data_IF_205969638589
#
_entry.id   IF_205969638589
#
_cell.length_a   1.000
_cell.length_b   1.000
_cell.length_c   1.000
_cell.angle_alpha   90.00
_cell.angle_beta   90.00
_cell.angle_gamma   90.00
#
_symmetry.space_group_name_H-M   'P 1'
#
loop_
_entity.id
_entity.type
_entity.pdbx_description
1 polymer ?
#
# COMPACT_ATOMS: atom_id res chain seq x y z
N UNK A 1 9.94 -48.83 -54.33
CA UNK A 1 11.47 -48.54 -54.08
C UNK A 1 11.66 -47.86 -52.86
N UNK A 2 11.58 -48.19 -51.75
CA UNK A 2 11.44 -47.34 -49.92
C UNK A 2 12.79 -46.59 -50.05
N UNK A 3 12.29 -45.46 -49.91
CA UNK A 3 13.53 -44.76 -48.48
C UNK A 3 12.59 -43.99 -47.76
N UNK A 4 12.93 -44.42 -46.43
CA UNK A 4 12.25 -43.28 -44.95
C UNK A 4 13.35 -42.42 -45.17
N UNK A 5 12.46 -40.93 -44.65
CA UNK A 5 13.05 -39.54 -44.14
C UNK A 5 13.01 -39.62 -42.70
N UNK A 6 13.82 -39.46 -41.67
CA UNK A 6 14.11 -39.34 -40.47
C UNK A 6 13.69 -37.42 -40.07
N UNK A 7 12.66 -37.92 -39.38
CA UNK A 7 11.78 -36.65 -38.51
C UNK A 7 13.01 -36.39 -37.56
N UNK A 8 13.49 -35.04 -37.53
CA UNK A 8 14.13 -34.75 -36.29
C UNK A 8 13.58 -34.32 -35.69
N UNK A 9 13.13 -34.56 -34.58
CA UNK A 9 12.55 -33.74 -33.22
C UNK A 9 13.83 -32.44 -32.77
N UNK A 10 13.02 -31.17 -32.82
CA UNK A 10 13.64 -29.99 -32.21
C UNK A 10 13.48 -30.13 -30.71
N UNK A 11 14.40 -30.39 -29.71
CA UNK A 11 14.47 -30.20 -28.87
C UNK A 11 14.68 -28.77 -28.42
N UNK A 12 12.94 -28.10 -27.71
CA UNK A 12 12.51 -26.80 -27.01
C UNK A 12 13.38 -27.17 -26.02
N UNK A 13 15.12 -26.64 -25.97
CA UNK A 13 15.58 -26.03 -25.22
C UNK A 13 14.65 -25.48 -23.70
N UNK A 14 14.69 -26.07 -22.90
CA UNK A 14 13.93 -25.38 -21.39
C UNK A 14 15.34 -24.53 -20.75
N UNK A 15 15.26 -23.37 -21.27
CA UNK A 15 16.01 -21.76 -20.60
C UNK A 15 15.92 -22.40 -18.97
N UNK A 16 16.55 -22.68 -18.22
CA UNK A 16 15.95 -22.72 -16.74
C UNK A 16 17.18 -21.58 -16.26
N UNK A 17 16.73 -20.33 -16.70
CA UNK A 17 17.44 -19.32 -15.90
C UNK A 17 16.24 -18.74 -14.44
N UNK A 18 16.41 -19.83 -13.46
CA UNK A 18 16.41 -20.50 -12.12
C UNK A 18 17.56 -19.87 -11.67
N UNK A 19 17.89 -18.24 -11.41
CA UNK A 19 18.92 -17.66 -10.37
C UNK A 19 18.03 -18.42 -9.17
N UNK A 20 19.11 -18.82 -7.98
CA UNK A 20 18.95 -19.72 -6.60
C UNK A 20 18.27 -18.16 -6.27
N UNK A 21 16.97 -18.18 -6.42
CA UNK A 21 16.22 -17.25 -5.01
C UNK A 21 15.82 -18.02 -3.87
N UNK A 22 15.87 -18.41 -3.11
CA UNK A 22 15.30 -18.85 -1.47
C UNK A 22 13.94 -19.00 -1.83
N UNK A 23 13.81 -20.33 -1.28
CA UNK A 23 12.49 -20.85 -1.89
C UNK A 23 11.43 -20.40 -0.69
N UNK A 24 12.21 -20.35 0.47
CA UNK A 24 10.99 -20.35 1.04
C UNK A 24 10.94 -19.02 1.51
N UNK A 25 10.30 -17.64 1.27
CA UNK A 25 10.61 -16.10 1.49
C UNK A 25 9.38 -15.73 1.21
N UNK A 26 8.91 -14.72 1.81
CA UNK A 26 8.21 -13.58 2.09
C UNK A 26 8.32 -12.48 2.04
N UNK A 27 7.48 -11.79 1.42
CA UNK A 27 7.45 -10.37 0.95
C UNK A 27 6.24 -9.74 1.68
N UNK A 28 6.58 -8.65 2.36
CA UNK A 28 5.36 -8.37 3.38
C UNK A 28 5.16 -6.40 3.41
N UNK A 29 3.97 -6.19 2.83
CA UNK A 29 3.93 -4.81 2.81
C UNK A 29 2.78 -4.98 4.22
N UNK A 30 3.50 -3.82 5.02
CA UNK A 30 2.39 -3.93 6.48
C UNK A 30 1.21 -2.47 5.71
N UNK A 31 0.82 -2.09 5.04
CA UNK A 31 -0.33 -0.96 5.07
C UNK A 31 -1.37 -0.52 5.96
N UNK A 32 -1.86 0.44 5.99
CA UNK A 32 -2.41 0.65 7.08
C UNK A 32 -3.76 0.23 6.65
N UNK A 33 -4.55 0.23 5.47
CA UNK A 33 -6.17 -0.49 5.21
C UNK A 33 -5.49 -1.87 4.52
N UNK A 34 -4.80 -2.19 4.49
CA UNK A 34 -4.03 -3.90 3.63
C UNK A 34 -3.02 -4.05 4.09
N UNK A 35 -2.89 -5.04 4.20
CA UNK A 35 -1.56 -5.91 4.59
C UNK A 35 -1.54 -6.66 3.19
N UNK A 36 -0.34 -6.75 2.93
CA UNK A 36 0.16 -7.54 1.08
C UNK A 36 1.09 -8.66 1.33
N UNK A 37 1.20 -9.62 1.34
CA UNK A 37 1.63 -10.68 1.46
C UNK A 37 2.36 -11.60 0.15
N UNK A 38 3.36 -11.28 -0.52
CA UNK A 38 3.79 -12.02 -1.51
C UNK A 38 4.94 -13.47 -0.74
N UNK A 39 4.50 -14.40 -1.77
CA UNK A 39 4.60 -16.05 -1.35
C UNK A 39 5.69 -16.19 -2.24
N UNK A 40 6.90 -16.23 -2.02
CA UNK A 40 8.05 -16.50 -3.39
C UNK A 40 7.48 -17.99 -3.68
N UNK A 41 7.18 -19.07 -3.44
CA UNK A 41 7.13 -20.38 -3.24
C UNK A 41 5.84 -20.54 -4.12
N UNK A 42 4.78 -20.17 -4.05
CA UNK A 42 3.61 -19.78 -4.87
C UNK A 42 3.36 -18.88 -5.76
N UNK A 43 4.23 -18.10 -5.83
CA UNK A 43 4.22 -16.49 -6.93
C UNK A 43 3.08 -15.68 -6.77
N UNK A 44 2.13 -15.78 -5.46
CA UNK A 44 1.18 -14.84 -5.29
C UNK A 44 0.91 -14.16 -4.67
N UNK A 45 0.45 -12.45 -4.57
CA UNK A 45 0.50 -12.05 -3.61
C UNK A 45 -1.12 -11.95 -2.87
N UNK A 46 -1.23 -12.03 -1.47
CA UNK A 46 -2.47 -12.09 -1.03
C UNK A 46 -2.53 -10.83 -0.42
N UNK A 47 -3.91 -10.05 -0.33
CA UNK A 47 -4.07 -9.13 -0.04
C UNK A 47 -5.03 -9.08 1.03
N UNK A 48 -5.22 -8.73 2.31
CA UNK A 48 -5.93 -9.00 3.58
C UNK A 48 -6.32 -7.30 4.45
N UNK A 49 -7.21 -7.44 4.64
CA UNK A 49 -7.69 -6.04 5.72
C UNK A 49 -6.59 -5.84 6.71
N UNK A 50 -5.83 -5.00 7.38
CA UNK A 50 -5.20 -4.29 8.30
C UNK A 50 -6.39 -4.28 9.64
N UNK A 51 -7.33 -4.99 9.85
CA UNK A 51 -8.47 -5.33 10.85
C UNK A 51 -8.32 -6.34 12.02
N UNK A 52 -8.48 -6.11 12.93
CA UNK A 52 -8.73 -7.31 14.19
C UNK A 52 -9.72 -7.22 14.83
N UNK A 53 -10.91 -7.87 15.31
CA UNK A 53 -11.91 -8.24 15.87
C UNK A 53 -11.34 -8.95 17.18
N UNK A 54 -11.14 -8.32 18.62
CA UNK A 54 -11.08 -8.78 19.64
C UNK A 54 -12.62 -8.82 20.90
N UNK A 55 -13.13 -9.87 21.49
CA UNK A 55 -14.05 -9.91 21.89
C UNK A 55 -13.67 -9.76 23.71
N UNK A 56 -14.03 -9.19 24.49
CA UNK A 56 -13.54 -8.79 25.79
C UNK A 56 -12.35 -8.72 26.19
N UNK A 57 -11.37 -7.89 25.33
CA UNK A 57 -10.39 -7.25 25.16
C UNK A 57 -9.16 -8.74 25.25
N UNK A 58 -9.88 -9.95 25.43
CA UNK A 58 -8.82 -10.92 24.97
C UNK A 58 -9.05 -12.11 24.21
N UNK A 59 -10.06 -12.36 23.57
CA UNK A 59 -10.40 -13.22 22.31
C UNK A 59 -9.90 -12.37 20.60
N UNK A 60 -9.51 -13.05 20.17
CA UNK A 60 -9.38 -12.43 18.75
C UNK A 60 -10.43 -13.65 18.27
N UNK A 61 -11.10 -13.18 17.60
CA UNK A 61 -12.31 -13.83 17.54
C UNK A 61 -12.52 -13.81 15.52
N UNK A 62 -12.30 -12.89 15.04
CA UNK A 62 -11.94 -12.63 13.49
C UNK A 62 -10.73 -11.91 13.03
N UNK A 63 -10.20 -11.50 11.98
CA UNK A 63 -9.13 -10.35 11.44
C UNK A 63 -9.02 -10.86 9.85
N UNK A 64 -8.67 -9.73 9.27
CA UNK A 64 -8.32 -9.26 8.08
C UNK A 64 -9.86 -9.03 7.51
N UNK A 65 -9.88 -9.28 6.23
CA UNK A 65 -11.20 -9.03 5.83
C UNK A 65 -12.55 -9.70 6.30
N UNK A 66 -12.91 -10.70 6.96
CA UNK A 66 -13.60 -10.52 8.29
C UNK A 66 -13.60 -9.99 9.51
N UNK A 67 -12.68 -9.66 9.71
CA UNK A 67 -12.68 -8.44 11.15
C UNK A 67 -12.97 -7.19 10.13
N UNK A 68 -12.96 -6.74 9.08
CA UNK A 68 -13.47 -5.75 8.41
C UNK A 68 -15.16 -5.69 8.21
N UNK A 69 -15.91 -7.28 7.54
CA UNK A 69 -17.07 -7.17 7.62
C UNK A 69 -18.03 -6.72 8.75
N UNK A 70 -17.05 -7.09 10.39
CA UNK A 70 -17.72 -6.86 11.46
C UNK A 70 -17.58 -5.03 12.17
N UNK A 71 -16.70 -4.41 10.67
CA UNK A 71 -16.39 -2.61 11.28
C UNK A 71 -17.74 -2.07 11.39
N UNK A 72 -18.05 -1.19 12.25
CA UNK A 72 -19.26 -0.48 12.43
C UNK A 72 -20.51 -1.16 12.93
N UNK A 73 -20.40 -2.48 13.19
CA UNK A 73 -21.65 -3.08 13.22
C UNK A 73 -21.83 -3.96 14.61
N UNK A 74 -20.36 -4.30 15.25
CA UNK A 74 -19.93 -4.90 16.42
C UNK A 74 -21.16 -4.54 17.54
N UNK A 75 -21.16 -5.28 18.46
CA UNK A 75 -21.82 -4.77 19.74
C UNK A 75 -20.72 -4.53 20.39
N UNK A 76 -20.42 -3.64 21.57
CA UNK A 76 -19.73 -3.28 22.66
C UNK A 76 -19.12 -4.03 22.99
N UNK A 77 -19.19 -5.32 23.49
CA UNK A 77 -18.32 -6.17 23.56
C UNK A 77 -17.12 -6.71 22.83
N UNK A 78 -17.40 -6.28 21.10
CA UNK A 78 -16.34 -6.85 20.54
C UNK A 78 -15.77 -5.59 19.54
N UNK A 79 -14.51 -5.02 19.66
CA UNK A 79 -13.51 -3.84 19.39
C UNK A 79 -13.24 -4.34 18.02
N UNK A 80 -13.50 -3.95 16.73
CA UNK A 80 -12.75 -4.05 15.61
C UNK A 80 -12.05 -2.44 15.75
N UNK A 81 -10.76 -3.08 15.29
CA UNK A 81 -9.45 -1.97 14.88
C UNK A 81 -8.50 -2.36 14.26
N UNK A 82 -7.77 -1.50 13.42
CA UNK A 82 -6.46 -1.65 12.77
C UNK A 82 -5.47 -1.24 13.98
N UNK A 83 -4.54 -2.55 14.18
CA UNK A 83 -3.09 -2.22 14.84
C UNK A 83 -2.06 -1.23 14.28
N UNK A 84 -2.41 -0.54 12.78
CA UNK A 84 -1.09 0.06 12.25
C UNK A 84 -2.27 1.93 11.92
N UNK A 85 -2.04 2.89 12.66
CA UNK A 85 -2.62 4.19 12.45
C UNK A 85 -1.55 5.29 12.13
N UNK A 86 -1.89 6.00 11.13
CA UNK A 86 -1.16 6.85 11.15
C UNK A 86 0.77 6.90 10.09
N UNK A 87 0.34 5.50 9.71
CA UNK A 87 1.72 5.02 9.04
C UNK A 87 2.59 4.45 10.44
N UNK A 88 2.50 4.25 11.14
CA UNK A 88 3.15 3.84 11.87
C UNK A 88 2.48 2.52 13.38
N UNK A 89 3.00 1.29 13.42
CA UNK A 89 2.81 0.47 14.05
C UNK A 89 2.08 1.22 16.06
N UNK A 90 0.59 1.19 15.95
CA UNK A 90 -0.13 2.05 17.15
C UNK A 90 -0.03 0.74 18.10
N UNK A 91 -0.49 -0.57 17.63
CA UNK A 91 -0.71 -1.64 18.87
C UNK A 91 0.24 -2.77 18.29
N UNK A 92 0.97 -3.21 18.97
CA UNK A 92 2.20 -4.24 18.32
C UNK A 92 1.86 -5.38 18.72
N UNK A 93 0.47 -5.98 20.11
CA UNK A 93 0.40 -6.72 20.59
C UNK A 93 -0.32 -7.57 19.82
N UNK A 94 -1.83 -6.74 18.95
CA UNK A 94 -2.61 -6.95 18.11
C UNK A 94 -2.13 -7.13 16.61
N UNK A 95 -1.11 -6.54 16.32
CA UNK A 95 -0.12 -6.54 15.10
C UNK A 95 0.24 -7.84 15.06
N UNK A 96 0.94 -8.11 15.92
CA UNK A 96 1.93 -10.06 16.02
C UNK A 96 0.73 -10.62 16.40
N UNK A 97 -0.29 -10.74 16.62
CA UNK A 97 -1.59 -11.45 16.44
C UNK A 97 -1.68 -11.89 15.10
N UNK A 98 -2.15 -10.38 14.57
CA UNK A 98 -2.72 -10.41 12.81
C UNK A 98 -1.98 -11.25 12.00
N UNK A 99 -0.43 -10.65 12.17
CA UNK A 99 0.57 -11.44 11.03
C UNK A 99 0.74 -12.78 11.13
N UNK A 100 0.62 -13.38 11.93
CA UNK A 100 0.99 -14.56 12.70
C UNK A 100 -0.33 -15.91 12.12
N UNK A 101 -1.58 -14.85 12.07
CA UNK A 101 -2.48 -15.79 11.90
C UNK A 101 -2.74 -15.28 10.43
N UNK A 102 -2.13 -14.16 9.52
CA UNK A 102 -1.77 -14.08 7.93
C UNK A 102 -0.60 -14.83 7.35
N UNK A 103 0.16 -15.57 7.91
CA UNK A 103 1.34 -15.98 7.22
C UNK A 103 1.08 -17.50 7.54
N UNK A 104 0.43 -18.17 8.64
CA UNK A 104 0.14 -19.50 9.03
C UNK A 104 -0.68 -19.62 7.69
N UNK A 105 -1.86 -18.77 7.60
CA UNK A 105 -2.69 -19.04 6.21
C UNK A 105 -2.07 -19.20 5.30
N UNK A 106 -0.94 -18.65 4.94
CA UNK A 106 0.12 -18.78 3.60
C UNK A 106 0.64 -20.15 3.63
N UNK A 107 1.17 -20.54 4.81
CA UNK A 107 2.18 -21.69 4.80
C UNK A 107 1.02 -23.12 5.50
N UNK A 108 -0.23 -22.76 5.28
CA UNK A 108 -0.84 -23.64 5.60
C UNK A 108 -1.15 -24.63 6.63
N UNK A 109 -0.81 -23.72 8.07
CA UNK A 109 -0.61 -24.14 8.63
C UNK A 109 0.70 -24.65 9.22
N UNK A 110 1.73 -25.21 8.77
CA UNK A 110 2.85 -25.46 9.05
C UNK A 110 4.20 -24.30 8.82
N UNK A 111 3.92 -23.78 10.49
CA UNK A 111 5.00 -22.95 10.67
C UNK A 111 7.20 -23.25 10.32
N UNK A 112 7.37 -22.83 9.13
CA UNK A 112 8.60 -23.58 8.74
C UNK A 112 9.53 -22.19 8.68
N UNK A 113 10.63 -21.83 9.02
CA UNK A 113 11.59 -20.96 9.16
C UNK A 113 11.67 -20.57 7.75
N UNK A 114 11.76 -19.16 7.70
CA UNK A 114 11.25 -18.34 6.57
C UNK A 114 12.19 -17.49 6.53
N UNK A 115 12.85 -16.52 4.92
CA UNK A 115 13.30 -15.49 5.18
C UNK A 115 12.06 -14.55 4.57
N UNK A 116 11.89 -13.39 5.29
CA UNK A 116 10.65 -12.48 5.21
C UNK A 116 11.47 -10.95 4.93
N UNK A 117 11.24 -10.29 4.10
CA UNK A 117 11.57 -8.67 3.30
C UNK A 117 10.44 -8.18 3.53
N UNK A 118 10.46 -6.84 4.59
CA UNK A 118 9.49 -6.14 5.25
C UNK A 118 9.41 -4.13 4.40
N UNK A 119 8.13 -3.92 4.35
CA UNK A 119 8.39 -2.60 3.79
C UNK A 119 8.86 -1.87 4.90
N UNK A 120 9.15 -0.54 4.63
CA UNK A 120 9.26 0.38 6.31
C UNK A 120 9.37 2.10 5.32
N UNK A 121 8.06 2.62 5.84
CA UNK A 121 8.19 4.07 5.26
C UNK A 121 9.59 4.46 5.62
N UNK A 122 9.57 5.61 4.26
CA UNK A 122 11.30 6.37 4.63
C UNK A 122 11.38 7.25 5.19
N UNK A 123 10.36 8.31 5.48
CA UNK A 123 10.01 9.16 6.56
C UNK A 123 9.68 9.23 7.73
N UNK A 124 10.43 7.77 8.83
CA UNK A 124 10.06 7.48 10.24
C UNK A 124 11.29 7.37 10.80
N UNK A 125 11.10 7.58 12.39
CA UNK A 125 11.83 7.68 13.18
C UNK A 125 12.80 6.36 13.47
N UNK A 126 13.94 6.20 13.78
CA UNK A 126 14.71 4.93 13.95
C UNK A 126 13.67 4.01 15.18
N UNK A 127 13.26 4.49 15.88
CA UNK A 127 12.32 3.88 16.66
C UNK A 127 11.08 3.25 15.74
N UNK A 128 10.77 4.23 15.39
CA UNK A 128 9.41 3.41 14.57
C UNK A 128 9.71 2.13 13.15
N UNK A 129 11.37 2.75 12.66
CA UNK A 129 11.64 1.15 12.03
C UNK A 129 12.01 0.23 12.70
N UNK A 130 12.58 0.23 13.70
CA UNK A 130 12.56 -1.06 14.79
C UNK A 130 11.70 -1.59 14.98
N UNK A 131 10.68 -1.04 15.39
CA UNK A 131 9.07 -1.52 15.86
C UNK A 131 8.65 -2.59 14.66
N UNK A 132 9.01 -2.23 13.25
CA UNK A 132 8.31 -3.17 12.60
C UNK A 132 8.95 -4.33 12.03
N UNK A 133 10.63 -4.03 11.93
CA UNK A 133 11.54 -5.20 12.43
C UNK A 133 11.23 -6.23 13.38
N UNK A 134 11.30 -5.53 14.36
CA UNK A 134 11.38 -6.67 15.45
C UNK A 134 9.50 -7.13 15.45
N UNK A 135 8.71 -6.49 15.22
CA UNK A 135 7.69 -7.31 15.14
C UNK A 135 7.62 -8.26 14.40
N UNK A 136 8.40 -8.79 13.30
CA UNK A 136 7.98 -9.98 12.60
C UNK A 136 9.92 -10.84 12.66
N UNK A 137 10.64 -10.05 13.28
CA UNK A 137 12.06 -11.07 14.10
C UNK A 137 11.72 -12.03 15.22
N UNK A 138 10.59 -11.08 16.29
CA UNK A 138 10.25 -11.17 17.47
C UNK A 138 9.07 -11.98 17.50
N UNK A 139 8.70 -12.39 16.56
CA UNK A 139 6.84 -13.06 16.50
C UNK A 139 6.91 -14.75 16.35
N UNK A 140 5.84 -15.10 16.67
CA UNK A 140 5.97 -16.43 16.37
C UNK A 140 5.85 -16.93 15.10
N UNK A 141 6.04 -16.45 13.94
CA UNK A 141 6.45 -17.28 12.95
C UNK A 141 7.56 -17.72 12.51
N UNK A 142 8.99 -17.37 13.55
CA UNK A 142 9.88 -18.00 13.09
C UNK A 142 10.94 -18.12 12.43
N UNK A 143 10.99 -16.46 12.02
CA UNK A 143 11.60 -16.14 11.33
C UNK A 143 13.31 -16.78 10.91
N UNK A 144 13.72 -17.12 9.80
CA UNK A 144 15.42 -17.76 9.81
C UNK A 144 15.76 -16.09 9.77
N UNK A 145 15.48 -15.45 8.69
CA UNK A 145 16.20 -14.42 8.84
C UNK A 145 15.02 -13.42 8.27
N UNK A 146 15.48 -11.93 8.60
CA UNK A 146 14.28 -10.72 8.36
C UNK A 146 15.57 -9.63 8.15
N UNK A 147 14.28 -8.99 6.76
CA UNK A 147 15.48 -7.73 6.00
C UNK A 147 14.49 -6.68 5.65
N UNK A 148 14.93 -5.74 6.12
CA UNK A 148 14.20 -4.30 5.69
C UNK A 148 14.02 -3.98 4.91
N UNK A 149 13.38 -3.37 3.62
CA UNK A 149 13.23 -2.57 1.93
C UNK A 149 12.36 -1.50 2.37
N UNK A 150 12.93 -0.31 2.22
CA UNK A 150 12.79 1.15 2.36
C UNK A 150 11.09 1.54 0.90
N UNK A 151 10.40 1.55 1.43
CA UNK A 151 8.89 1.37 1.03
C UNK A 151 8.68 1.93 -0.46
N UNK A 152 9.89 3.16 -0.38
CA UNK A 152 9.65 4.16 -1.75
C UNK A 152 10.53 2.81 -2.81
N UNK A 153 11.86 2.49 -2.28
CA UNK A 153 12.60 1.41 -3.15
C UNK A 153 11.79 0.40 -3.98
N UNK A 154 10.67 0.12 -2.97
CA UNK A 154 9.92 -1.13 -2.90
C UNK A 154 9.03 -0.79 -4.47
N UNK A 155 8.27 0.44 -4.19
CA UNK A 155 7.25 0.90 -5.16
C UNK A 155 8.06 0.98 -6.50
N UNK A 156 9.04 2.00 -6.31
CA UNK A 156 9.95 1.92 -7.78
C UNK A 156 10.14 0.74 -8.47
N UNK A 157 10.76 -0.71 -8.12
CA UNK A 157 10.77 -1.76 -8.00
C UNK A 157 9.55 -2.60 -8.66
N UNK A 158 8.33 -2.20 -7.88
CA UNK A 158 7.11 -2.12 -8.33
C UNK A 158 6.48 -1.90 -9.45
N UNK A 159 6.42 -0.68 -9.98
CA UNK A 159 6.77 0.19 -10.74
C UNK A 159 7.23 -0.36 -12.44
N UNK A 160 8.49 -1.52 -12.54
CA UNK A 160 9.26 -1.50 -13.32
C UNK A 160 10.53 0.05 -13.44
N UNK A 161 10.68 1.00 -12.51
CA UNK A 161 11.51 1.76 -13.11
C UNK A 161 13.15 0.77 -12.42
N UNK A 162 13.99 1.08 -13.13
CA UNK A 162 15.75 0.84 -13.12
C UNK A 162 15.80 1.78 -12.26
N UNK A 163 15.63 1.81 -10.63
CA UNK A 163 16.11 2.20 -9.56
C UNK A 163 18.09 2.51 -9.75
N UNK A 164 18.51 1.93 -10.16
CA UNK A 164 20.24 1.57 -10.14
C UNK A 164 20.21 2.70 -11.20
N UNK A 165 19.78 2.93 -12.46
CA UNK A 165 19.99 3.81 -12.64
C UNK A 165 20.33 5.27 -12.67
N UNK A 166 21.19 6.14 -12.77
CA UNK A 166 21.85 7.72 -12.66
C UNK A 166 20.42 8.07 -12.52
N UNK A 167 19.13 8.16 -13.55
CA UNK A 167 18.15 8.82 -14.02
C UNK A 167 17.18 8.97 -12.39
N UNK A 168 16.79 10.18 -12.21
CA UNK A 168 16.09 10.77 -10.93
C UNK A 168 14.28 10.02 -11.68
N UNK A 169 13.82 9.76 -10.32
CA UNK A 169 12.47 8.89 -10.56
C UNK A 169 11.52 9.78 -9.41
N UNK A 170 10.38 9.90 -9.56
CA UNK A 170 10.09 10.56 -9.11
C UNK A 170 8.59 10.00 -8.57
N UNK A 171 8.14 9.29 -7.56
CA UNK A 171 7.78 8.38 -7.17
C UNK A 171 6.31 9.01 -5.60
N UNK A 172 4.69 8.41 -5.75
CA UNK A 172 4.23 9.52 -4.78
C UNK A 172 3.26 8.16 -4.80
N UNK A 173 3.38 7.61 -3.17
CA UNK A 173 2.61 6.84 -2.75
C UNK A 173 1.18 7.27 -1.89
N UNK A 174 0.56 7.37 -2.61
CA UNK A 174 -0.91 7.65 -1.90
C UNK A 174 -1.40 6.27 -1.38
N UNK A 175 -1.48 6.16 0.11
CA UNK A 175 -1.90 5.01 0.61
C UNK A 175 -3.15 5.17 1.40
N UNK A 176 -3.53 4.65 2.41
CA UNK A 176 -4.82 4.96 3.26
C UNK A 176 -4.54 6.05 4.51
N UNK A 177 -3.62 6.00 4.97
CA UNK A 177 -3.65 7.04 5.73
C UNK A 177 -2.35 8.30 5.47
N UNK A 178 -1.39 7.76 4.97
CA UNK A 178 -0.26 8.51 4.48
C UNK A 178 0.18 8.38 2.91
N UNK A 179 0.66 9.54 2.41
CA UNK A 179 1.15 9.69 1.30
C UNK A 179 2.91 9.87 1.59
N UNK A 180 3.91 9.39 0.53
CA UNK A 180 4.87 8.87 0.61
C UNK A 180 5.31 9.88 -0.78
N UNK A 181 6.05 10.92 -0.99
CA UNK A 181 6.78 11.50 -2.11
C UNK A 181 8.29 11.38 -1.89
N UNK A 182 8.64 10.90 -2.86
CA UNK A 182 10.58 10.24 -3.00
C UNK A 182 10.73 10.14 -3.90
N UNK A 183 12.04 10.91 -4.15
CA UNK A 183 13.10 11.06 -5.42
C UNK A 183 13.64 10.15 -5.13
N UNK A 184 13.89 9.22 -6.35
CA UNK A 184 14.97 7.72 -6.31
C UNK A 184 15.99 8.38 -7.47
N UNK A 185 17.44 7.48 -6.91
CA UNK A 185 18.50 7.52 -7.97
C UNK A 185 19.36 6.60 -7.79
N UNK A 186 20.03 6.06 -8.49
CA UNK A 186 21.29 4.83 -8.21
C UNK A 186 20.91 4.11 -6.74
N UNK A 187 19.54 3.52 -6.90
CA UNK A 187 19.19 2.53 -6.38
C UNK A 187 19.05 3.24 -4.64
N UNK A 188 18.87 4.09 -4.77
CA UNK A 188 19.25 4.94 -3.30
C UNK A 188 17.72 6.41 -3.01
N UNK A 189 17.34 6.74 -2.01
CA UNK A 189 16.24 7.72 -1.81
C UNK A 189 17.82 8.84 -1.64
N UNK A 190 17.23 9.86 -2.63
CA UNK A 190 17.79 11.65 -2.62
C UNK A 190 16.83 11.99 -1.89
N UNK A 191 15.62 12.17 -1.54
CA UNK A 191 14.80 13.11 -0.54
C UNK A 191 13.35 12.23 -0.74
N UNK A 192 12.72 12.38 0.53
CA UNK A 192 11.91 11.83 0.53
C UNK A 192 10.69 12.77 2.13
N UNK A 193 9.80 12.74 1.46
CA UNK A 193 8.51 13.16 2.84
C UNK A 193 7.42 12.67 2.65
N UNK A 194 6.91 12.16 4.22
CA UNK A 194 5.25 11.33 4.51
C UNK A 194 4.86 12.76 5.07
N UNK A 195 3.47 12.66 4.25
CA UNK A 195 2.23 13.56 4.65
C UNK A 195 1.24 12.39 5.34
N UNK A 196 1.03 12.57 6.58
CA UNK A 196 -0.66 12.20 7.04
C UNK A 196 -2.14 12.49 6.82
N UNK A 197 -1.76 12.54 5.05
CA UNK A 197 -2.70 13.01 4.28
C UNK A 197 -3.32 11.03 3.28
N UNK A 198 -4.30 10.84 3.07
CA UNK A 198 -4.57 9.65 2.39
C UNK A 198 -5.90 9.49 2.69
N UNK A 199 -6.44 7.90 2.04
CA UNK A 199 -7.82 7.67 1.09
C UNK A 199 -8.29 8.19 2.71
N UNK A 200 -8.04 7.79 4.26
CA UNK A 200 -8.45 7.91 5.20
C UNK A 200 -9.44 9.30 5.46
N UNK A 201 -8.30 10.21 5.28
CA UNK A 201 -8.13 11.50 5.04
C UNK A 201 -9.64 12.24 4.29
N UNK A 202 -9.23 11.58 2.83
CA UNK A 202 -10.41 11.62 1.67
C UNK A 202 -11.74 11.15 2.55
N UNK A 203 -12.26 10.35 3.01
CA UNK A 203 -13.43 9.67 3.92
C UNK A 203 -14.19 10.30 4.84
N UNK A 204 -13.07 11.07 5.71
CA UNK A 204 -13.40 11.72 6.67
C UNK A 204 -13.81 13.23 6.21
N UNK A 205 -13.35 13.68 5.12
CA UNK A 205 -13.78 15.33 4.61
C UNK A 205 -14.68 14.76 3.47
N UNK A 206 -15.23 13.70 3.17
CA UNK A 206 -16.78 13.54 2.43
C UNK A 206 -17.93 12.99 4.16
N UNK A 207 -17.58 12.37 5.05
CA UNK A 207 -18.29 12.40 5.96
C UNK A 207 -18.43 13.74 6.31
N UNK A 208 -17.85 14.43 6.71
CA UNK A 208 -17.78 16.14 6.76
C UNK A 208 -18.81 16.81 6.28
N UNK A 209 -18.59 16.62 4.90
CA UNK A 209 -18.91 17.64 3.82
C UNK A 209 -20.64 16.85 3.72
N UNK A 210 -21.08 15.68 3.95
CA UNK A 210 -22.12 15.05 4.05
C UNK A 210 -23.07 15.33 5.39
N UNK A 211 -22.53 15.89 6.64
CA UNK A 211 -23.05 16.21 7.47
C UNK A 211 -23.35 17.63 7.17
N UNK A 212 -22.39 18.43 7.06
CA UNK A 212 -22.60 19.53 6.99
C UNK A 212 -23.77 20.23 6.07
N UNK A 213 -24.13 19.42 5.11
CA UNK A 213 -24.16 19.99 3.31
C UNK A 213 -26.21 19.46 3.75
N UNK A 214 -26.48 18.18 4.51
CA UNK A 214 -27.33 17.25 4.57
C UNK A 214 -27.95 16.39 5.92
N UNK A 215 -27.23 17.34 6.89
CA UNK A 215 -27.72 17.06 8.33
C UNK A 215 -27.36 15.33 8.41
N UNK A 216 -26.85 14.34 7.26
CA UNK A 216 -26.81 12.80 7.34
C UNK A 216 -25.31 12.94 8.38
N UNK A 217 -25.55 12.12 9.21
CA UNK A 217 -23.79 11.43 9.50
C UNK A 217 -24.12 9.84 9.04
N UNK A 218 -23.05 9.78 8.32
CA UNK A 218 -22.53 8.26 7.87
C UNK A 218 -21.47 7.54 8.28
N UNK A 219 -21.63 6.43 8.30
CA UNK A 219 -19.85 5.64 8.76
C UNK A 219 -19.02 5.73 7.51
N UNK A 220 -17.52 5.71 8.09
CA UNK A 220 -16.53 5.46 7.15
C UNK A 220 -16.83 4.13 6.24
N UNK A 221 -16.92 3.64 6.46
CA UNK A 221 -17.20 2.78 5.44
C UNK A 221 -18.26 2.75 4.52
N UNK A 222 -18.86 3.59 4.34
CA UNK A 222 -19.97 4.32 3.97
C UNK A 222 -19.41 5.30 2.98
N UNK A 223 -18.34 6.02 3.61
CA UNK A 223 -17.63 6.86 2.80
C UNK A 223 -16.69 6.42 2.03
N UNK A 224 -15.91 5.50 2.24
CA UNK A 224 -15.25 4.56 1.20
C UNK A 224 -15.24 4.02 0.61
N UNK A 225 -16.86 3.41 0.37
CA UNK A 225 -18.00 3.14 -1.03
C UNK A 225 -18.17 3.99 -1.68
N UNK A 226 -18.63 5.20 -1.14
CA UNK A 226 -19.34 5.96 -2.13
C UNK A 226 -18.08 6.50 -2.85
N UNK A 227 -16.92 6.48 -2.05
CA UNK A 227 -15.52 7.43 -3.12
C UNK A 227 -15.19 6.79 -4.27
N UNK A 228 -14.94 5.39 -3.47
CA UNK A 228 -14.43 4.36 -4.34
C UNK A 228 -15.23 3.96 -5.54
N UNK A 229 -16.39 3.57 -4.97
CA UNK A 229 -17.40 3.15 -6.51
C UNK A 229 -17.62 4.53 -7.25
N UNK A 230 -17.69 5.51 -7.00
CA UNK A 230 -17.84 6.94 -7.75
C UNK A 230 -16.92 7.14 -8.26
N UNK A 231 -15.43 6.98 -8.18
CA UNK A 231 -14.58 6.78 -9.25
C UNK A 231 -14.34 5.81 -10.06
N UNK A 232 -15.07 4.82 -9.79
CA UNK A 232 -14.97 3.34 -10.57
C UNK A 232 -16.37 3.77 -11.84
N UNK A 233 -16.90 4.27 -11.65
CA UNK A 233 -18.09 4.35 -12.56
C UNK A 233 -17.79 5.43 -13.34
N UNK A 234 -18.64 5.02 -14.95
CA UNK A 234 -18.07 5.48 -16.17
C UNK A 234 -19.19 6.51 -16.54
N UNK A 235 -19.29 7.43 -17.22
CA UNK A 235 -20.41 8.46 -17.64
C UNK A 235 -20.13 9.88 -17.39
N UNK A 236 -21.74 10.55 -17.45
CA UNK A 236 -21.18 12.13 -16.83
C UNK A 236 -22.19 12.24 -15.76
N UNK A 237 -22.87 11.42 -15.40
CA UNK A 237 -23.86 11.88 -14.60
C UNK A 237 -23.88 10.27 -13.27
N UNK A 238 -22.45 10.86 -12.92
CA UNK A 238 -22.33 9.49 -11.49
C UNK A 238 -23.26 10.35 -10.32
N UNK A 239 -23.62 9.20 -9.84
CA UNK A 239 -24.46 9.06 -8.10
C UNK A 239 -24.42 7.69 -7.86
N UNK A 240 -24.52 7.85 -6.16
CA UNK A 240 -24.86 6.74 -5.48
C UNK A 240 -25.14 7.10 -4.40
N UNK A 241 -26.21 5.99 -3.84
CA UNK A 241 -27.34 6.17 -2.86
C UNK A 241 -26.30 5.97 -1.76
N UNK A 242 -26.06 6.81 -0.64
CA UNK A 242 -25.98 6.35 0.82
C UNK A 242 -27.10 6.35 2.13
N UNK A 243 -27.01 5.70 2.83
CA UNK A 243 -27.85 5.62 4.03
C UNK A 243 -27.04 6.08 4.93
N UNK A 244 -27.50 6.76 6.40
CA UNK A 244 -26.98 7.37 7.55
C UNK A 244 -28.18 7.59 8.39
N UNK A 245 -27.91 8.55 9.15
CA UNK A 245 -28.84 8.74 10.33
C UNK A 245 -28.95 10.40 10.25
N UNK A 246 -30.21 11.03 10.22
CA UNK A 246 -30.06 12.40 10.26
C UNK A 246 -30.06 12.84 11.99
N UNK A 247 -29.23 13.79 11.62
CA UNK A 247 -28.97 14.55 12.57
C UNK A 247 -30.52 15.17 13.82
N UNK A 248 -30.89 15.66 13.02
CA UNK A 248 -32.34 16.20 13.95
C UNK A 248 -33.26 15.63 14.06
N UNK A 249 -33.79 14.36 13.55
CA UNK A 249 -34.69 13.45 13.38
C UNK A 249 -34.10 12.17 14.46
N UNK A 250 -32.90 12.12 14.27
CA UNK A 250 -32.41 10.46 14.82
C UNK A 250 -32.37 9.45 14.02
N UNK A 251 -33.66 9.56 12.80
CA UNK A 251 -33.75 8.29 12.28
C UNK A 251 -33.21 7.98 11.06
N UNK A 252 -33.40 6.86 10.39
CA UNK A 252 -32.63 6.42 9.15
C UNK A 252 -32.71 6.87 8.01
N UNK A 253 -32.14 7.66 7.43
CA UNK A 253 -32.24 8.34 6.21
C UNK A 253 -31.09 8.02 5.14
N UNK A 254 -31.78 8.49 3.84
CA UNK A 254 -31.28 7.68 2.69
C UNK A 254 -30.46 9.27 1.66
N UNK A 255 -29.42 9.35 1.22
CA UNK A 255 -29.10 10.53 0.35
C UNK A 255 -28.64 9.83 -1.01
N UNK A 256 -29.01 10.25 -2.33
CA UNK A 256 -28.14 10.87 -3.40
C UNK A 256 -26.75 11.40 -3.33
N UNK A 257 -25.49 11.05 -3.57
CA UNK A 257 -23.94 11.40 -3.54
C UNK A 257 -23.89 11.62 -5.15
N UNK A 258 -23.88 12.91 -5.08
CA UNK A 258 -23.28 13.28 -6.98
C UNK A 258 -21.85 12.98 -7.05
N UNK A 259 -20.88 12.66 -7.85
CA UNK A 259 -19.60 12.31 -7.76
C UNK A 259 -19.23 14.25 -7.72
N UNK A 260 -19.48 15.03 -8.60
CA UNK A 260 -19.42 16.52 -8.24
C UNK A 260 -19.04 17.05 -6.53
N UNK A 261 -20.17 16.53 -6.31
CA UNK A 261 -19.89 16.74 -4.10
C UNK A 261 -18.95 16.04 -3.79
N UNK A 262 -18.63 14.94 -4.11
CA UNK A 262 -17.85 14.19 -3.54
C UNK A 262 -16.49 14.68 -3.91
N UNK A 263 -16.22 15.23 -5.44
CA UNK A 263 -15.00 16.08 -5.96
C UNK A 263 -14.75 17.01 -4.98
N UNK A 264 -15.49 18.19 -5.16
CA UNK A 264 -15.75 19.42 -4.43
C UNK A 264 -15.00 19.07 -2.81
N UNK A 265 -15.28 17.98 -1.95
CA UNK A 265 -15.16 17.80 -0.82
C UNK A 265 -13.95 16.93 -0.54
N UNK A 266 -12.99 16.57 -1.86
CA UNK A 266 -12.01 16.50 -1.82
C UNK A 266 -10.71 17.40 -1.99
N UNK A 267 -11.44 18.68 -2.93
CA UNK A 267 -10.43 19.69 -2.86
C UNK A 267 -8.97 20.08 -2.26
N UNK A 268 -9.32 20.21 -1.28
CA UNK A 268 -7.62 20.98 -0.48
C UNK A 268 -7.19 19.42 -0.24
N UNK A 269 -7.76 18.30 0.28
CA UNK A 269 -6.33 17.10 0.24
C UNK A 269 -6.01 17.10 -0.75
N UNK A 270 -6.59 17.24 -2.16
CA UNK A 270 -5.53 16.90 -2.96
C UNK A 270 -4.62 18.03 -3.09
N UNK A 271 -5.54 19.63 -2.94
CA UNK A 271 -4.22 20.43 -2.92
C UNK A 271 -3.15 20.34 -1.80
N UNK A 272 -3.00 19.73 -0.74
CA UNK A 272 -1.97 19.47 0.24
C UNK A 272 -1.09 18.76 -0.20
N UNK A 273 -1.45 17.50 -1.04
CA UNK A 273 -0.94 16.44 -1.59
C UNK A 273 -0.12 16.93 -2.58
N UNK A 274 -1.27 18.02 -3.57
CA UNK A 274 0.16 18.86 -4.73
C UNK A 274 1.34 19.58 -4.29
N UNK A 275 1.20 20.48 -3.43
CA UNK A 275 1.87 21.71 -2.60
C UNK A 275 3.04 20.77 -1.88
N UNK A 276 2.86 19.71 -1.52
CA UNK A 276 4.11 18.57 -1.01
C UNK A 276 4.81 18.16 -2.21
N UNK A 277 4.08 18.02 -3.04
CA UNK A 277 5.09 17.48 -4.38
C UNK A 277 5.93 18.68 -5.02
N UNK A 278 5.08 19.86 -5.15
CA UNK A 278 6.02 20.62 -5.10
C UNK A 278 7.51 21.21 -4.45
N UNK A 279 7.26 21.21 -3.03
CA UNK A 279 7.82 21.49 -2.02
C UNK A 279 9.36 20.37 -2.38
N UNK A 280 8.96 19.38 -2.37
CA UNK A 280 10.32 18.19 -3.05
C UNK A 280 10.94 18.70 -4.40
N UNK A 281 10.11 19.08 -5.69
CA UNK A 281 10.47 19.29 -6.36
C UNK A 281 11.42 20.32 -6.55
N UNK A 282 10.70 21.05 -5.86
CA UNK A 282 12.04 22.85 -5.15
C UNK A 282 13.34 22.64 -4.79
N UNK A 283 13.19 21.49 -4.03
CA UNK A 283 14.52 20.81 -3.43
C UNK A 283 15.59 19.38 -4.15
N UNK A 284 15.07 19.39 -5.08
CA UNK A 284 15.62 18.50 -5.88
C UNK A 284 16.90 19.27 -7.20
N UNK A 285 17.79 18.53 -6.90
CA UNK A 285 18.90 18.36 -8.11
C UNK A 285 18.51 19.05 -9.15
N UNK A 286 19.11 20.02 -9.86
CA UNK A 286 18.61 20.30 -11.21
C UNK A 286 18.90 19.10 -12.54
N UNK A 287 19.58 18.23 -12.19
CA UNK A 287 20.15 17.29 -13.31
C UNK A 287 18.99 16.04 -13.01
N UNK A 288 18.42 15.62 -11.97
CA UNK A 288 17.75 15.15 -11.30
C UNK A 288 15.72 15.08 -11.87
N UNK A 289 15.51 16.97 -11.97
CA UNK A 289 14.82 17.48 -12.20
C UNK A 289 14.74 17.43 -13.53
N UNK A 290 15.55 17.37 -14.42
CA UNK A 290 16.08 17.42 -15.70
C UNK A 290 15.05 15.87 -16.27
N UNK A 291 15.64 14.89 -15.26
CA UNK A 291 15.12 13.48 -15.76
C UNK A 291 13.43 13.42 -15.46
N UNK A 292 12.99 14.08 -14.10
CA UNK A 292 11.84 14.01 -13.97
C UNK A 292 11.03 14.63 -14.78
N UNK A 293 11.04 15.73 -15.39
CA UNK A 293 10.14 16.27 -16.89
C UNK A 293 10.05 14.99 -18.20
N UNK A 294 11.17 14.77 -18.07
CA UNK A 294 11.13 13.77 -18.74
C UNK A 294 10.57 12.20 -18.60
N UNK A 295 10.08 11.87 -17.69
CA UNK A 295 9.79 10.45 -16.97
C UNK A 295 8.15 11.03 -16.39
N UNK A 296 7.81 11.69 -15.89
CA UNK A 296 6.80 12.56 -15.22
C UNK A 296 6.86 11.61 -13.64
N UNK A 297 5.71 11.64 -13.13
CA UNK A 297 5.23 11.27 -12.10
C UNK A 297 4.88 10.22 -11.59
N UNK A 298 5.43 9.17 -10.94
CA UNK A 298 5.25 7.95 -10.91
C UNK A 298 4.14 7.88 -9.97
N UNK A 299 2.68 7.04 -9.75
CA UNK A 299 2.17 6.85 -8.82
C UNK A 299 1.35 5.48 -8.50
N UNK A 300 1.57 5.71 -7.47
CA UNK A 300 1.32 4.08 -6.50
C UNK A 300 0.18 4.48 -5.22
N UNK A 301 -0.10 3.22 -4.79
CA UNK A 301 -1.13 3.35 -3.71
C UNK A 301 -2.54 3.25 -3.73
N UNK A 302 -3.44 2.81 -2.81
CA UNK A 302 -4.44 2.54 -2.86
C UNK A 302 -5.59 3.90 -3.71
N UNK A 303 -5.21 4.80 -3.15
CA UNK A 303 -6.28 6.11 -3.01
C UNK A 303 -5.47 7.09 -4.24
N UNK A 304 -4.34 6.53 -4.72
CA UNK A 304 -4.21 7.25 -6.13
C UNK A 304 -4.82 7.14 -7.40
N UNK A 305 -6.13 6.30 -7.36
CA UNK A 305 -6.95 5.58 -8.38
C UNK A 305 -7.87 7.10 -8.10
N UNK A 306 -7.98 7.30 -6.99
CA UNK A 306 -9.30 8.42 -7.02
C UNK A 306 -9.45 9.82 -8.06
N UNK A 307 -10.42 9.58 -8.18
CA UNK A 307 -10.78 10.59 -9.76
C UNK A 307 -10.16 12.03 -9.66
N UNK A 308 -9.85 12.37 -10.77
CA UNK A 308 -9.24 13.48 -10.60
C UNK A 308 -7.74 14.20 -10.02
N UNK A 309 -7.21 12.92 -9.30
CA UNK A 309 -6.29 13.42 -8.33
C UNK A 309 -4.97 13.37 -9.12
N UNK A 310 -4.77 12.23 -10.16
CA UNK A 310 -3.62 12.26 -11.11
C UNK A 310 -3.64 13.50 -12.12
N UNK A 311 -4.76 13.75 -12.53
CA UNK A 311 -5.20 15.25 -12.71
C UNK A 311 -4.62 16.19 -12.44
N UNK A 312 -4.85 16.44 -11.34
CA UNK A 312 -4.94 18.23 -10.64
C UNK A 312 -3.10 17.78 -9.95
N UNK A 313 -2.50 16.57 -9.87
CA UNK A 313 -1.10 16.52 -9.92
C UNK A 313 -0.14 17.02 -11.00
N UNK A 314 -0.31 16.35 -12.38
CA UNK A 314 -0.14 16.66 -13.25
C UNK A 314 -0.17 18.19 -13.55
N UNK A 315 -1.64 18.75 -13.81
CA UNK A 315 -1.67 19.69 -14.08
C UNK A 315 -0.53 21.02 -13.46
N UNK A 316 -1.29 20.70 -11.85
CA UNK A 316 -0.39 21.56 -10.81
C UNK A 316 1.20 21.68 -10.68
N UNK A 317 2.02 20.45 -11.32
CA UNK A 317 3.44 20.31 -11.45
C UNK A 317 4.25 20.54 -12.78
N UNK A 318 3.21 20.91 -14.03
CA UNK A 318 3.29 20.53 -15.11
C UNK A 318 4.21 19.41 -15.47
N UNK A 319 4.04 18.41 -15.02
CA UNK A 319 4.42 16.56 -15.26
C UNK A 319 3.40 15.66 -15.65
N UNK A 320 3.70 15.21 -16.14
CA UNK A 320 2.93 13.91 -16.68
C UNK A 320 2.87 13.09 -15.37
N UNK A 321 1.34 12.47 -15.38
CA UNK A 321 1.30 11.38 -13.84
C UNK A 321 0.61 10.15 -14.90
N UNK A 322 1.43 9.48 -14.19
CA UNK A 322 2.13 7.89 -14.31
C UNK A 322 1.36 7.22 -13.66
N UNK A 323 -0.27 6.50 -13.83
CA UNK A 323 -1.12 5.14 -12.61
C UNK A 323 -0.46 4.12 -13.59
N UNK A 324 -0.01 2.79 -12.45
CA UNK A 324 -0.22 1.69 -12.98
C UNK A 324 -1.62 1.15 -13.15
N UNK A 325 -1.99 -0.33 -13.64
CA UNK A 325 -2.64 -1.03 -13.22
C UNK A 325 -3.57 -1.72 -12.13
N UNK A 326 -2.33 -2.00 -11.52
CA UNK A 326 -2.84 -1.97 -10.24
C UNK A 326 -1.96 -1.56 -8.53
N UNK A 327 -2.16 -0.64 -8.86
CA UNK A 327 -1.03 0.44 -8.03
C UNK A 327 -1.05 -0.01 -6.42
N UNK A 328 -1.88 -0.97 -5.76
CA UNK A 328 -2.02 -1.12 -4.63
C UNK A 328 -1.25 -2.27 -4.27
N UNK A 329 -0.64 -3.18 -5.08
CA UNK A 329 0.19 -4.17 -5.11
C UNK A 329 1.86 -3.56 -5.46
N UNK A 330 1.91 -2.48 -5.25
CA UNK A 330 2.92 -2.10 -6.30
C UNK A 330 4.65 -2.34 -5.36
N UNK A 331 4.02 -2.15 -4.08
CA UNK A 331 5.31 -2.15 -3.15
C UNK A 331 5.57 -4.08 -2.73
N UNK A 332 4.55 -4.51 -2.74
CA UNK A 332 4.71 -6.40 -2.81
C UNK A 332 5.25 -6.91 -3.92
N UNK A 333 5.16 -6.32 -4.90
CA UNK A 333 5.71 -6.50 -6.19
C UNK A 333 7.01 -6.14 -6.57
N UNK A 334 7.25 -5.37 -5.85
CA UNK A 334 9.05 -4.36 -5.44
C UNK A 334 9.67 -5.99 -4.74
N UNK A 335 8.81 -5.79 -3.36
CA UNK A 335 9.38 -7.07 -2.23
C UNK A 335 9.82 -8.27 -3.21
N UNK A 336 8.76 -8.61 -4.39
CA UNK A 336 9.12 -9.70 -5.35
C UNK A 336 10.17 -9.93 -5.92
N UNK A 337 10.24 -8.93 -6.81
CA UNK A 337 11.77 -8.60 -7.18
C UNK A 337 13.39 -8.49 -6.36
N UNK A 338 12.98 -7.92 -5.22
CA UNK A 338 13.82 -8.18 -4.18
C UNK A 338 14.49 -9.70 -4.18
N UNK A 339 13.40 -10.02 -3.73
CA UNK A 339 13.60 -11.77 -3.34
C UNK A 339 14.11 -12.23 -4.30
N UNK A 340 14.21 -12.19 -5.62
CA UNK A 340 13.91 -13.25 -6.83
C UNK A 340 15.14 -12.29 -7.41
N UNK A 341 15.54 -11.76 -7.89
CA UNK A 341 16.83 -11.17 -8.47
C UNK A 341 18.48 -10.31 -7.82
N UNK A 342 18.61 -11.13 -7.89
CA UNK A 342 20.37 -11.04 -7.56
C UNK A 342 20.71 -9.12 -7.67
N UNK A 343 20.21 -8.41 -8.31
CA UNK A 343 20.90 -7.30 -8.53
C UNK A 343 19.80 -6.79 -7.45
N UNK A 344 19.28 -6.65 -6.98
CA UNK A 344 18.42 -5.98 -5.96
C UNK A 344 17.92 -6.58 -4.61
N UNK A 345 19.27 -7.82 -4.16
CA UNK A 345 19.52 -7.93 -3.20
C UNK A 345 20.15 -6.97 -1.74
N UNK A 346 21.21 -6.01 -2.72
CA UNK A 346 22.38 -5.26 -2.21
C UNK A 346 21.13 -3.97 -1.35
N UNK A 347 19.33 -3.88 -1.91
CA UNK A 347 18.58 -3.01 -1.62
C UNK A 347 17.80 -3.17 -0.01
N UNK A 348 18.04 -4.71 0.47
CA UNK A 348 17.69 -5.14 1.48
C UNK A 348 18.53 -4.76 2.30
N UNK A 349 18.23 -4.83 3.70
CA UNK A 349 19.12 -4.41 4.91
C UNK A 349 18.93 -4.94 6.09
N UNK A 350 19.57 -4.90 7.23
CA UNK A 350 19.03 -5.80 8.75
C UNK A 350 18.96 -4.45 9.87
N UNK A 351 18.74 -4.55 10.48
CA UNK A 351 18.23 -3.50 11.78
C UNK A 351 19.49 -3.51 12.98
N UNK A 352 20.03 -4.85 12.79
CA UNK A 352 20.86 -5.40 13.94
C UNK A 352 21.96 -4.44 14.34
N UNK A 353 22.47 -3.28 13.86
CA UNK A 353 23.63 -2.59 13.72
C UNK A 353 23.13 -1.50 14.27
N UNK A 354 22.28 -1.05 14.27
CA UNK A 354 22.54 0.33 15.15
C UNK A 354 22.05 0.56 16.40
N UNK A 355 22.55 -0.46 17.11
CA UNK A 355 22.08 -0.33 19.05
C UNK A 355 23.19 -0.25 19.75
N UNK A 356 24.61 0.54 18.96
CA UNK A 356 25.88 0.40 19.68
C UNK A 356 26.35 2.26 19.21
N UNK A 357 25.46 3.28 19.32
CA UNK A 357 26.30 4.33 19.58
C UNK A 357 26.35 5.61 20.91
#
# INVERSE_FOLDING_TARGET
>A
MRLFGRSSREDAGRSSILGGGEKNAFGIDLGTCNIKIFNNTTSRITTQKNMIAIQNRQAMIAYGDSAYEMFEKSPASIRVSSPIGGGVIADIQNMERLLNSLIRDQQRGQMRGADYYITIPSDVTEVEKRSFYDLVKDSAIRAKSVYAVDKAIADGLGLGIDINNSQGCLVVDIGYDTTEVSILSLGGIVLSKLLKTGGHVFDQSIITAVRREYNLIIGQRTAETARTQLSSMTGTKKSIQVFGRDIVTGLPMEKMLKAEFVSDALQENFRQICDQVKVILERTPPELSADIYRNGIFLTGGACQQEGLADQLANTCQLDANVPDAPVETAARGLAQVIRKASCKNLAYTIEGLGNY
#
